data_IF_060632886899
#
_entry.id   IF_060632886899
#
_cell.length_a   1.000
_cell.length_b   1.000
_cell.length_c   1.000
_cell.angle_alpha   90.00
_cell.angle_beta   90.00
_cell.angle_gamma   90.00
#
_symmetry.space_group_name_H-M   'P 1'
#
loop_
_entity.id
_entity.type
_entity.pdbx_description
1 polymer ?
#
# COMPACT_ATOMS: atom_id res chain seq x y z
N UNK A 1 24.43 11.33 19.67
CA UNK A 1 23.73 11.44 19.39
C UNK A 1 23.88 11.38 18.65
N UNK A 2 23.44 11.33 18.62
CA UNK A 2 23.10 11.22 17.94
C UNK A 2 22.65 10.76 18.18
N UNK A 3 22.55 11.11 18.57
CA UNK A 3 22.04 11.00 17.97
C UNK A 3 21.49 11.44 17.78
N UNK A 4 21.36 11.24 17.72
CA UNK A 4 21.30 11.84 16.48
C UNK A 4 21.29 12.06 16.07
N UNK A 5 21.34 11.38 15.90
CA UNK A 5 20.77 11.24 15.38
C UNK A 5 21.06 10.36 15.03
N UNK A 6 21.49 10.79 15.09
CA UNK A 6 20.16 10.67 14.93
C UNK A 6 19.70 10.69 14.63
N UNK A 7 19.29 10.98 15.00
CA UNK A 7 18.78 11.08 14.33
C UNK A 7 18.66 11.25 13.72
N UNK A 8 18.92 11.53 13.19
CA UNK A 8 18.68 11.75 12.45
C UNK A 8 18.98 11.13 11.70
N UNK A 9 19.11 10.99 11.21
CA UNK A 9 19.72 10.13 10.31
C UNK A 9 18.74 8.74 10.51
N UNK A 10 18.70 8.85 10.87
CA UNK A 10 17.91 8.01 10.86
C UNK A 10 17.23 8.01 11.16
N UNK A 11 17.23 8.34 11.99
CA UNK A 11 15.77 8.11 11.44
C UNK A 11 15.15 7.65 10.62
N UNK A 12 16.07 7.03 10.09
CA UNK A 12 16.37 6.88 8.90
C UNK A 12 15.76 4.13 8.81
N UNK A 13 15.48 4.71 10.23
CA UNK A 13 14.90 3.56 10.62
C UNK A 13 13.16 3.86 9.61
N UNK A 14 12.60 4.64 10.05
CA UNK A 14 11.52 5.06 9.77
C UNK A 14 11.13 4.90 8.33
N UNK A 15 11.91 5.03 7.41
CA UNK A 15 12.41 5.55 6.22
C UNK A 15 12.45 3.56 5.46
N UNK A 16 12.89 2.99 6.19
CA UNK A 16 13.09 1.88 5.70
C UNK A 16 11.53 0.77 4.51
N UNK A 17 11.96 0.00 3.88
CA UNK A 17 10.88 -0.36 2.89
C UNK A 17 10.68 -1.28 3.57
N UNK A 18 8.74 -1.31 3.76
CA UNK A 18 8.28 -2.43 4.87
C UNK A 18 6.81 -2.43 3.92
N UNK A 19 6.43 -3.94 4.49
CA UNK A 19 5.34 -4.43 3.86
C UNK A 19 4.22 -4.62 5.38
N UNK A 20 3.36 -3.99 5.29
CA UNK A 20 2.42 -3.48 6.80
C UNK A 20 0.93 -3.56 6.37
N UNK A 21 0.22 -4.29 7.16
CA UNK A 21 -0.76 -4.58 7.42
C UNK A 21 -1.61 -3.26 8.52
N UNK A 22 -2.33 -2.47 8.18
CA UNK A 22 -2.79 -1.57 9.25
C UNK A 22 -4.80 -2.08 9.34
N UNK A 23 -4.88 -2.04 10.26
CA UNK A 23 -6.34 -1.99 10.77
C UNK A 23 -6.89 -1.48 11.48
N UNK A 24 -8.22 -1.05 11.74
CA UNK A 24 -8.61 -0.01 12.66
C UNK A 24 -10.22 -0.17 12.74
N UNK A 25 -10.24 -1.05 13.95
CA UNK A 25 -11.76 -1.55 14.48
C UNK A 25 -12.31 -0.35 15.03
N UNK A 26 -13.61 -0.18 15.45
CA UNK A 26 -14.49 0.13 15.51
C UNK A 26 -14.02 1.53 16.67
N UNK A 27 -12.96 1.11 17.84
CA UNK A 27 -12.86 1.50 18.65
C UNK A 27 -11.51 2.31 18.62
N UNK A 28 -11.46 3.11 17.36
CA UNK A 28 -10.55 3.57 16.49
C UNK A 28 -9.04 3.19 16.90
N UNK A 29 -8.92 2.42 17.96
CA UNK A 29 -7.30 1.52 17.84
C UNK A 29 -6.65 1.20 16.67
N UNK A 30 -5.83 2.08 16.00
CA UNK A 30 -5.10 1.37 15.02
C UNK A 30 -4.21 -0.01 15.42
N UNK A 31 -4.32 -1.35 14.38
CA UNK A 31 -3.48 -1.90 14.82
C UNK A 31 -2.26 -2.42 13.62
N UNK A 32 -1.16 -2.42 14.09
CA UNK A 32 -0.44 -3.09 12.69
C UNK A 32 0.56 -4.12 12.97
N UNK A 33 0.60 -4.94 11.23
CA UNK A 33 1.65 -5.79 11.81
C UNK A 33 2.28 -5.52 10.21
N UNK A 34 3.89 -5.99 10.56
CA UNK A 34 5.07 -5.24 9.52
C UNK A 34 6.11 -7.10 9.20
N UNK A 35 5.68 -6.81 8.58
CA UNK A 35 6.70 -7.80 7.22
C UNK A 35 8.17 -7.65 6.73
N UNK A 36 8.83 -8.26 6.39
CA UNK A 36 9.65 -7.90 5.05
C UNK A 36 8.95 -8.06 3.92
N UNK A 37 10.01 -7.65 3.09
CA UNK A 37 9.13 -6.99 1.67
C UNK A 37 9.23 -8.84 1.17
N UNK A 38 10.49 -9.68 1.54
CA UNK A 38 10.73 -10.78 1.03
C UNK A 38 9.40 -11.70 1.36
N UNK A 39 8.54 -11.64 2.81
CA UNK A 39 7.87 -12.40 2.81
C UNK A 39 6.40 -12.19 1.90
N UNK A 40 6.58 -12.55 0.86
CA UNK A 40 5.26 -12.88 -0.36
C UNK A 40 4.18 -13.61 -0.49
N UNK A 41 4.56 -14.51 0.74
CA UNK A 41 2.94 -15.10 1.29
C UNK A 41 2.41 -14.62 2.10
N UNK A 42 2.84 -13.75 2.99
CA UNK A 42 1.53 -13.39 4.00
C UNK A 42 1.39 -11.82 3.72
N UNK A 43 1.70 -11.02 3.03
CA UNK A 43 1.31 -9.95 1.81
C UNK A 43 0.15 -10.60 1.24
N UNK A 44 0.29 -11.62 0.58
CA UNK A 44 -1.01 -12.54 -0.42
C UNK A 44 -1.68 -12.90 0.07
N UNK A 45 -1.47 -12.69 1.32
CA UNK A 45 -3.06 -14.07 2.44
C UNK A 45 -3.45 -12.52 2.75
N UNK A 46 -2.81 -11.65 3.08
CA UNK A 46 -3.22 -10.35 3.71
C UNK A 46 -4.43 -10.00 2.58
N UNK A 47 -3.66 -9.61 1.27
CA UNK A 47 -4.98 -9.27 0.27
C UNK A 47 -5.62 -9.81 0.19
N UNK A 48 -5.68 -11.30 -0.10
CA UNK A 48 -7.00 -12.15 0.03
C UNK A 48 -8.03 -12.36 1.17
N UNK A 49 -7.51 -11.74 2.59
CA UNK A 49 -8.48 -11.83 3.53
C UNK A 49 -8.70 -10.22 4.15
N UNK A 50 -8.43 -9.73 3.27
CA UNK A 50 -9.15 -8.06 3.36
C UNK A 50 -10.59 -7.81 4.11
N UNK A 51 -10.21 -7.60 5.60
CA UNK A 51 -11.70 -7.33 5.88
C UNK A 51 -12.71 -5.78 5.79
N UNK A 52 -12.94 -5.54 5.36
CA UNK A 52 -13.92 -4.00 4.91
C UNK A 52 -14.20 -3.87 6.66
N UNK A 53 -14.69 -4.77 6.88
CA UNK A 53 -15.55 -4.04 8.41
C UNK A 53 -14.25 -3.85 9.65
N UNK A 54 -13.27 -3.97 9.80
CA UNK A 54 -12.05 -3.37 9.85
C UNK A 54 -11.43 -2.63 9.44
N UNK A 55 -11.84 -1.84 8.19
CA UNK A 55 -11.03 -1.23 7.41
C UNK A 55 -9.30 -1.33 7.04
N UNK A 56 -9.35 -2.53 6.84
CA UNK A 56 -7.82 -2.89 6.99
C UNK A 56 -7.24 -2.13 5.34
N UNK A 57 -5.43 -2.12 5.32
CA UNK A 57 -5.24 -1.31 4.47
C UNK A 57 -4.07 -2.67 4.45
N UNK A 58 -3.36 -2.41 3.01
CA UNK A 58 -2.46 -3.42 3.00
C UNK A 58 -1.51 -2.49 2.55
N UNK A 59 -0.27 -1.88 3.40
CA UNK A 59 0.63 -0.85 2.84
C UNK A 59 2.05 -1.10 2.86
N UNK A 60 3.02 -0.59 1.96
CA UNK A 60 4.09 -1.00 0.91
C UNK A 60 4.56 0.03 0.53
N UNK A 61 6.14 0.25 1.13
CA UNK A 61 7.15 1.46 1.58
C UNK A 61 8.11 1.15 0.50
N UNK A 62 8.09 2.36 -0.52
CA UNK A 62 9.29 2.03 -1.21
C UNK A 62 10.01 2.90 -1.58
N UNK A 63 11.13 3.04 -1.86
CA UNK A 63 12.42 4.31 -2.23
C UNK A 63 11.28 5.39 -3.32
N UNK A 64 10.63 4.86 -4.04
CA UNK A 64 9.65 6.04 -4.65
C UNK A 64 8.22 6.02 -4.27
N UNK A 65 8.26 5.81 -3.35
CA UNK A 65 6.77 6.31 -2.22
C UNK A 65 5.77 5.51 -1.75
N UNK A 66 4.93 5.30 -2.03
CA UNK A 66 4.40 3.99 -0.91
C UNK A 66 3.14 3.87 -1.74
N UNK A 67 2.27 2.52 -2.00
CA UNK A 67 0.89 1.57 -2.81
C UNK A 67 0.55 1.15 -1.53
N UNK A 68 -0.89 1.14 -1.23
CA UNK A 68 -1.93 0.75 -0.47
C UNK A 68 -3.13 0.12 -1.22
N UNK A 69 -3.47 -1.16 -0.44
CA UNK A 69 -4.51 -1.39 -1.08
C UNK A 69 -5.77 -1.53 0.19
N UNK A 70 -6.46 -0.51 -0.28
CA UNK A 70 -7.80 -0.03 0.85
C UNK A 70 -8.57 -0.99 0.58
N UNK A 71 -9.17 -1.25 1.85
CA UNK A 71 -10.66 -2.17 2.14
C UNK A 71 -10.99 -1.22 2.98
N UNK A 72 -12.81 -0.76 1.84
CA UNK A 72 -13.88 0.00 2.75
C UNK A 72 -14.73 -0.57 2.94
N UNK A 73 -16.01 -0.56 3.72
CA UNK A 73 -17.02 -1.00 3.44
C UNK A 73 -18.04 -1.19 2.55
N UNK A 74 -17.94 -0.22 1.72
CA UNK A 74 -19.15 0.61 1.08
C UNK A 74 -17.97 0.11 -0.98
N UNK A 75 -16.88 -0.16 -0.66
CA UNK A 75 -16.45 -0.16 -2.03
C UNK A 75 -15.99 -1.16 -2.17
N UNK A 76 -15.46 -1.88 -3.31
CA UNK A 76 -14.04 -2.71 -3.65
C UNK A 76 -13.02 -1.90 -3.46
N UNK A 77 -11.98 -3.13 -3.06
CA UNK A 77 -10.43 -2.78 -2.66
C UNK A 77 -10.06 -1.79 -3.80
N UNK A 78 -9.78 -0.77 -3.27
CA UNK A 78 -9.09 0.41 -4.31
C UNK A 78 -7.30 -0.12 -4.08
N UNK A 79 -6.52 0.81 -5.03
CA UNK A 79 -5.33 0.65 -4.72
C UNK A 79 -4.74 2.17 -4.90
N UNK A 80 -3.69 2.93 -4.10
CA UNK A 80 -3.75 4.17 -4.11
C UNK A 80 -1.88 4.33 -4.58
N UNK A 81 -1.29 4.98 -5.14
CA UNK A 81 -0.02 4.75 -4.86
C UNK A 81 0.39 6.80 -4.61
N UNK A 82 1.64 6.68 -3.27
CA UNK A 82 1.64 7.88 -3.15
C UNK A 82 2.91 8.85 -3.46
N UNK A 83 3.56 9.00 -3.87
CA UNK A 83 4.92 9.54 -3.99
C UNK A 83 5.58 10.04 -2.85
N UNK A 84 6.24 10.42 -3.34
CA UNK A 84 8.13 11.34 -2.03
C UNK A 84 7.41 12.63 -1.75
N UNK A 85 6.77 13.25 -2.80
CA UNK A 85 6.16 15.00 -2.67
C UNK A 85 4.56 14.91 -2.47
N UNK A 86 4.00 13.83 -1.90
CA UNK A 86 2.54 13.54 -0.99
C UNK A 86 1.77 13.69 -2.56
N UNK A 87 2.30 13.68 -4.19
CA UNK A 87 1.13 13.32 -5.17
C UNK A 87 0.51 11.78 -5.07
N UNK A 88 -0.53 11.92 -5.06
CA UNK A 88 -1.25 10.11 -5.22
C UNK A 88 -1.69 10.35 -6.50
N UNK A 89 -2.37 8.57 -6.76
CA UNK A 89 -2.45 8.31 -7.76
C UNK A 89 -3.59 7.18 -7.57
N UNK A 90 -4.68 6.72 -8.30
CA UNK A 90 -5.48 5.52 -8.03
C UNK A 90 -5.16 5.28 -9.28
N UNK A 91 -5.22 3.33 -9.24
CA UNK A 91 -4.82 2.27 -9.35
C UNK A 91 -6.37 1.94 -10.70
N UNK A 92 -6.45 2.36 -11.69
CA UNK A 92 -7.80 1.82 -12.68
C UNK A 92 -7.35 0.40 -13.54
N UNK A 93 -8.46 0.12 -14.30
CA UNK A 93 -8.26 -1.29 -15.53
C UNK A 93 -7.78 -0.06 -16.57
N UNK A 94 -6.85 -0.47 -17.08
CA UNK A 94 -6.31 0.58 -18.42
C UNK A 94 -7.48 0.07 -19.57
N UNK A 95 -7.43 1.64 -20.08
CA UNK A 95 -8.48 1.73 -21.27
C UNK A 95 -10.08 2.09 -20.49
N UNK A 96 -10.25 1.42 -18.92
CA UNK A 96 -11.67 1.81 -19.05
C UNK A 96 -11.83 2.78 -18.60
N UNK A 97 -13.83 3.05 -18.07
CA UNK A 97 -14.07 4.49 -17.93
C UNK A 97 -13.47 4.75 -16.18
N UNK A 98 -13.75 6.14 -15.74
CA UNK A 98 -13.16 6.26 -14.41
C UNK A 98 -13.61 5.69 -13.13
N UNK A 99 -14.97 4.65 -13.61
CA UNK A 99 -15.73 3.83 -11.76
C UNK A 99 -14.92 2.75 -12.06
N UNK A 100 -14.11 2.04 -13.15
CA UNK A 100 -13.64 0.88 -13.21
C UNK A 100 -12.34 0.57 -12.46
N UNK A 101 -12.65 -0.22 -11.29
CA UNK A 101 -11.93 -0.44 -10.11
C UNK A 101 -10.79 -1.89 -10.85
N UNK A 102 -9.32 -2.13 -10.19
CA UNK A 102 -8.86 -3.24 -10.39
C UNK A 102 -9.72 -4.11 -10.09
N UNK A 103 -9.70 -5.62 -10.76
CA UNK A 103 -9.95 -6.90 -9.85
C UNK A 103 -9.34 -7.42 -8.98
N UNK A 104 -10.02 -8.26 -8.35
CA UNK A 104 -9.29 -8.61 -6.86
C UNK A 104 -7.75 -9.38 -7.16
N UNK A 105 -7.79 -10.04 -8.89
CA UNK A 105 -6.52 -10.54 -8.99
C UNK A 105 -5.60 -9.53 -9.68
N UNK A 106 -6.10 -8.56 -10.36
CA UNK A 106 -5.36 -7.14 -10.57
C UNK A 106 -4.78 -6.31 -9.21
N UNK A 107 -5.36 -6.65 -8.29
CA UNK A 107 -4.55 -5.77 -7.17
C UNK A 107 -3.65 -6.78 -6.33
N UNK A 108 -4.16 -8.11 -6.50
CA UNK A 108 -2.56 -9.07 -5.77
C UNK A 108 -1.57 -8.69 -7.13
N UNK A 109 -1.78 -8.55 -7.90
CA UNK A 109 -0.64 -8.88 -8.95
C UNK A 109 0.52 -7.56 -8.66
N UNK A 110 -0.49 -5.89 -8.76
CA UNK A 110 -0.20 -4.80 -7.99
C UNK A 110 0.57 -4.54 -7.45
N UNK A 111 -0.14 -5.21 -5.95
CA UNK A 111 0.62 -5.35 -4.85
C UNK A 111 1.75 -5.90 -5.14
N UNK A 112 2.02 -7.04 -5.31
CA UNK A 112 2.95 -8.38 -5.13
C UNK A 112 4.11 -7.61 -5.88
N UNK A 113 4.36 -6.98 -7.27
CA UNK A 113 5.02 -6.22 -7.87
C UNK A 113 5.70 -5.35 -7.05
N UNK A 114 4.87 -4.37 -6.40
CA UNK A 114 5.55 -3.59 -5.78
C UNK A 114 6.45 -3.93 -4.78
N UNK A 115 6.73 -5.52 -4.43
CA UNK A 115 7.87 -5.53 -3.28
C UNK A 115 8.72 -5.77 -3.64
N UNK A 116 8.91 -6.15 -5.36
CA UNK A 116 10.55 -6.03 -5.31
C UNK A 116 10.61 -4.84 -6.72
N UNK A 117 9.80 -4.19 -7.07
CA UNK A 117 9.86 -3.05 -8.06
C UNK A 117 10.89 -1.94 -7.44
N UNK A 118 11.69 -1.47 -8.47
CA UNK A 118 12.52 -0.29 -7.90
C UNK A 118 11.86 1.00 -8.51
N UNK A 119 10.69 0.83 -9.64
CA UNK A 119 9.72 2.35 -9.69
C UNK A 119 8.36 1.57 -9.64
N UNK A 120 7.67 2.38 -9.29
CA UNK A 120 6.19 2.34 -9.28
C UNK A 120 5.97 1.75 -10.80
N UNK A 121 4.81 0.44 -10.08
CA UNK A 121 4.76 -0.50 -10.54
C UNK A 121 3.83 -0.52 -12.04
N UNK A 122 3.80 -0.92 -12.96
CA UNK A 122 3.19 -0.83 -13.99
C UNK A 122 2.46 -1.71 -14.34
N UNK A 123 1.18 -1.61 -15.24
CA UNK A 123 -0.03 -2.18 -15.40
C UNK A 123 -0.97 -1.94 -15.05
N UNK A 124 -1.27 -1.05 -14.32
CA UNK A 124 -2.45 -0.51 -13.95
C UNK A 124 -2.55 1.21 -14.62
N UNK A 125 -3.43 1.47 -15.00
CA UNK A 125 -3.37 2.84 -15.66
C UNK A 125 -3.59 4.06 -14.31
N UNK A 126 -2.85 4.67 -14.17
CA UNK A 126 -2.40 5.17 -12.38
C UNK A 126 -2.92 6.86 -12.78
N UNK A 127 -4.22 7.13 -12.43
CA UNK A 127 -4.66 8.52 -12.73
C UNK A 127 -4.56 9.60 -11.36
N UNK A 128 -4.11 10.47 -11.27
CA UNK A 128 -4.40 11.32 -10.71
C UNK A 128 -5.30 11.83 -9.92
N UNK A 129 -5.03 12.01 -8.35
CA UNK A 129 -6.01 12.28 -7.38
C UNK A 129 -6.65 13.54 -7.00
N UNK A 130 -5.13 14.09 -7.00
CA UNK A 130 -5.42 15.13 -6.23
C UNK A 130 -4.23 16.47 -6.05
#
# INVERSE_FOLDING_TARGET
>A
MGWLQRLTGRAESAQQDVAELLSTPRLFRVTSETVSLDDRETVRWWLRELDPDLQQQVHIRRPWGAIAAISDRREPVGVVMTDNEGRSWGAYVPGADDSEQLTPQQVEDVMLAALTSTERPVGPDWRRLA
#
